data_IF_895496817542
#
_entry.id   IF_895496817542
#
_cell.length_a   1.000
_cell.length_b   1.000
_cell.length_c   1.000
_cell.angle_alpha   90.00
_cell.angle_beta   90.00
_cell.angle_gamma   90.00
#
_symmetry.space_group_name_H-M   'P 1'
#
loop_
_entity.id
_entity.type
_entity.pdbx_description
1 polymer ?
#
# COMPACT_ATOMS: atom_id res chain seq x y z
N UNK A 1 -29.71 -10.30 -16.75
CA UNK A 1 -29.53 -9.38 -17.98
C UNK A 1 -29.79 -8.06 -17.85
N UNK A 2 -28.77 -7.12 -17.70
CA UNK A 2 -29.43 -5.55 -17.79
C UNK A 2 -28.13 -5.12 -18.55
N UNK A 3 -29.36 -4.47 -20.21
CA UNK A 3 -28.51 -4.36 -20.88
C UNK A 3 -28.24 -2.97 -20.78
N UNK A 4 -26.77 -2.63 -20.94
CA UNK A 4 -25.92 -1.44 -20.54
C UNK A 4 -25.59 -0.82 -22.14
N UNK A 5 -26.08 0.00 -22.43
CA UNK A 5 -26.47 1.01 -23.60
C UNK A 5 -25.66 0.56 -24.91
N UNK A 6 -26.37 -0.11 -26.23
CA UNK A 6 -25.87 0.18 -27.87
C UNK A 6 -25.19 1.67 -27.80
N UNK A 7 -23.50 0.78 -28.24
CA UNK A 7 -22.50 2.07 -29.26
C UNK A 7 -23.17 1.97 -30.19
N UNK A 8 -23.49 2.79 -30.99
CA UNK A 8 -23.73 2.62 -32.45
C UNK A 8 -22.49 3.56 -32.52
N UNK A 9 -21.65 3.01 -34.16
CA UNK A 9 -20.64 3.44 -34.36
C UNK A 9 -20.34 5.07 -34.47
N UNK A 10 -19.08 5.63 -34.06
CA UNK A 10 -18.82 7.13 -34.25
C UNK A 10 -18.78 7.12 -35.56
N UNK A 11 -18.78 8.67 -35.77
CA UNK A 11 -18.61 9.49 -37.24
C UNK A 11 -17.24 9.17 -37.41
N UNK A 12 -16.43 9.18 -38.53
CA UNK A 12 -15.04 9.54 -38.97
C UNK A 12 -14.73 11.01 -38.41
N UNK A 13 -13.49 10.31 -37.48
CA UNK A 13 -13.09 11.73 -36.42
C UNK A 13 -11.65 12.01 -37.73
N UNK A 14 -12.29 13.29 -38.40
CA UNK A 14 -10.98 14.28 -38.66
C UNK A 14 -10.02 14.43 -37.68
N UNK A 15 -8.77 14.45 -37.56
CA UNK A 15 -7.73 14.68 -36.83
C UNK A 15 -8.00 16.19 -36.70
N UNK A 16 -8.04 16.18 -34.93
CA UNK A 16 -8.00 17.21 -34.14
C UNK A 16 -6.68 17.67 -33.58
N UNK A 17 -5.93 18.81 -34.20
CA UNK A 17 -5.09 19.41 -33.37
C UNK A 17 -5.58 20.17 -32.20
N UNK A 18 -5.40 19.25 -30.85
CA UNK A 18 -5.90 20.05 -29.47
C UNK A 18 -4.78 19.95 -29.10
N UNK A 19 -3.55 20.41 -28.32
CA UNK A 19 -2.83 20.32 -27.34
C UNK A 19 -3.21 20.51 -26.07
N UNK A 20 -3.12 19.02 -25.38
CA UNK A 20 -3.34 18.87 -24.23
C UNK A 20 -3.04 17.59 -23.09
N UNK A 21 -1.72 16.85 -23.74
CA UNK A 21 -1.06 16.16 -22.78
C UNK A 21 0.36 16.28 -23.20
N UNK A 22 0.95 17.32 -22.34
CA UNK A 22 2.11 17.38 -22.45
C UNK A 22 2.80 16.94 -21.92
N UNK A 23 4.44 16.75 -21.25
CA UNK A 23 4.82 15.58 -21.07
C UNK A 23 4.83 16.77 -19.23
N UNK A 24 4.90 16.00 -17.96
CA UNK A 24 4.67 16.32 -16.74
C UNK A 24 5.98 17.83 -16.90
N UNK A 25 4.88 18.93 -16.19
CA UNK A 25 5.84 20.24 -15.87
C UNK A 25 6.90 20.25 -14.86
N UNK A 26 8.06 20.95 -15.12
CA UNK A 26 9.13 20.98 -14.32
C UNK A 26 8.85 21.35 -12.75
N UNK A 27 7.93 22.21 -12.77
CA UNK A 27 7.04 22.38 -11.59
C UNK A 27 6.55 20.94 -10.76
N UNK A 28 5.48 20.40 -11.80
CA UNK A 28 5.53 19.39 -10.95
C UNK A 28 6.03 18.20 -10.77
N UNK A 29 7.05 17.97 -11.67
CA UNK A 29 8.28 17.26 -11.32
C UNK A 29 9.51 17.54 -10.03
N UNK A 30 9.82 18.72 -9.76
CA UNK A 30 9.99 19.17 -8.26
C UNK A 30 8.95 19.56 -7.16
N UNK A 31 8.25 19.64 -7.95
CA UNK A 31 6.80 19.18 -6.11
C UNK A 31 6.77 17.52 -5.86
N UNK A 32 6.98 16.71 -7.08
CA UNK A 32 7.19 14.95 -6.57
C UNK A 32 8.83 14.90 -6.21
N UNK A 33 9.91 15.33 -6.67
CA UNK A 33 10.99 15.10 -6.05
C UNK A 33 11.15 15.79 -4.74
N UNK A 34 10.29 17.21 -4.15
CA UNK A 34 10.76 17.38 -3.04
C UNK A 34 9.67 16.35 -1.94
N UNK A 35 8.54 15.98 -2.56
CA UNK A 35 7.71 14.97 -1.84
C UNK A 35 8.36 13.70 -1.41
N UNK A 36 9.19 12.97 -1.88
CA UNK A 36 9.81 12.24 -2.25
C UNK A 36 11.36 12.14 -1.46
N UNK A 37 11.98 13.28 -1.43
CA UNK A 37 13.34 13.85 -0.82
C UNK A 37 12.12 13.71 1.26
N UNK A 38 11.33 13.99 1.08
CA UNK A 38 10.61 13.81 2.11
C UNK A 38 10.46 13.34 3.09
N UNK A 39 9.88 12.08 2.25
CA UNK A 39 9.83 10.25 3.05
C UNK A 39 10.74 9.39 2.95
N UNK A 40 12.07 10.12 1.98
CA UNK A 40 13.02 9.14 2.45
C UNK A 40 13.74 9.82 3.75
N UNK A 41 13.80 10.62 3.84
CA UNK A 41 14.26 11.62 5.36
C UNK A 41 13.43 11.27 6.19
N UNK A 42 11.98 11.15 5.93
CA UNK A 42 11.51 10.46 7.04
C UNK A 42 11.96 8.90 7.77
N UNK A 43 11.76 8.17 6.63
CA UNK A 43 12.42 6.50 6.99
C UNK A 43 13.84 6.35 7.29
N UNK A 44 14.85 7.70 6.95
CA UNK A 44 16.32 7.42 7.51
C UNK A 44 16.14 7.76 8.79
N UNK A 45 15.45 8.82 8.95
CA UNK A 45 15.45 9.23 10.63
C UNK A 45 14.86 8.25 11.50
N UNK A 46 14.08 7.32 11.08
CA UNK A 46 13.26 6.26 11.93
C UNK A 46 14.39 5.09 11.67
N UNK A 47 15.08 4.85 11.07
CA UNK A 47 16.56 4.40 10.68
C UNK A 47 17.39 4.42 11.96
N UNK A 48 17.55 5.88 11.68
CA UNK A 48 19.43 6.12 12.18
C UNK A 48 18.77 6.18 13.76
N UNK A 49 17.13 6.06 14.59
CA UNK A 49 16.96 6.76 16.01
C UNK A 49 15.37 6.16 16.17
N UNK A 50 15.01 4.89 15.93
CA UNK A 50 14.19 4.08 16.02
C UNK A 50 12.93 4.58 17.30
N UNK A 51 13.56 5.03 18.21
CA UNK A 51 13.12 5.16 19.56
C UNK A 51 12.82 6.60 20.06
N UNK A 52 13.15 7.39 18.86
CA UNK A 52 13.33 8.93 19.13
C UNK A 52 11.76 9.44 18.37
N UNK A 53 11.22 10.52 19.30
CA UNK A 53 9.84 11.13 18.73
C UNK A 53 10.18 11.59 17.06
N UNK A 54 9.02 11.20 16.45
CA UNK A 54 9.30 11.91 15.22
C UNK A 54 8.49 13.35 15.12
N UNK A 55 9.25 14.66 14.55
CA UNK A 55 8.79 15.88 14.46
C UNK A 55 9.12 16.53 13.27
N UNK A 56 8.12 17.47 13.08
CA UNK A 56 8.21 18.26 11.56
C UNK A 56 9.28 18.50 11.35
N UNK A 57 9.85 19.31 12.25
CA UNK A 57 11.40 20.18 12.20
C UNK A 57 12.02 19.23 11.49
N UNK A 58 12.38 18.29 12.26
CA UNK A 58 13.16 16.89 12.42
C UNK A 58 13.24 16.50 10.85
N UNK A 59 12.23 15.95 10.35
CA UNK A 59 11.91 15.84 8.80
C UNK A 59 12.39 16.63 7.94
N UNK A 60 11.70 18.38 8.04
CA UNK A 60 11.96 19.58 7.49
C UNK A 60 13.81 19.60 7.33
N UNK A 61 14.55 19.45 8.63
CA UNK A 61 15.84 19.50 8.78
C UNK A 61 16.46 18.55 7.75
N UNK A 62 16.01 16.98 7.60
CA UNK A 62 16.57 16.26 7.28
C UNK A 62 16.02 16.36 5.85
N UNK A 63 15.18 16.71 5.32
CA UNK A 63 14.83 16.92 4.07
C UNK A 63 15.23 18.56 3.24
N UNK A 64 15.74 18.78 4.05
CA UNK A 64 16.70 20.32 3.31
C UNK A 64 15.71 21.42 3.22
N UNK A 65 14.67 21.51 3.99
CA UNK A 65 13.33 22.66 3.65
C UNK A 65 12.46 22.96 4.58
N UNK A 66 12.20 24.31 4.79
CA UNK A 66 11.53 24.70 6.05
C UNK A 66 10.66 23.77 6.53
N UNK A 67 10.17 23.93 7.75
CA UNK A 67 9.08 23.88 8.52
C UNK A 67 7.80 23.75 7.34
N UNK A 68 7.53 25.03 7.63
CA UNK A 68 6.71 25.70 6.37
C UNK A 68 6.68 25.03 5.31
N UNK A 69 7.53 24.85 4.73
CA UNK A 69 7.99 24.11 3.34
C UNK A 69 7.51 22.85 3.30
N UNK A 70 7.77 21.95 4.43
CA UNK A 70 7.49 20.54 4.93
C UNK A 70 5.80 20.46 4.89
N UNK A 71 4.89 21.50 5.59
CA UNK A 71 3.33 21.71 5.53
C UNK A 71 2.55 22.01 4.48
N UNK A 72 3.52 22.58 3.38
CA UNK A 72 2.81 22.89 2.50
C UNK A 72 3.01 21.76 1.61
N UNK A 73 3.67 20.77 1.65
CA UNK A 73 3.74 19.22 0.92
C UNK A 73 2.49 18.64 1.75
N UNK A 74 2.92 18.19 2.87
CA UNK A 74 2.33 17.41 3.82
C UNK A 74 1.43 17.75 4.64
N UNK A 75 0.18 17.07 4.76
CA UNK A 75 -0.70 18.13 5.94
C UNK A 75 -0.39 17.93 7.91
N UNK A 76 0.45 16.56 7.60
CA UNK A 76 0.59 16.31 8.74
C UNK A 76 1.93 15.34 8.63
N UNK A 77 2.66 15.03 10.35
CA UNK A 77 3.70 14.31 9.94
C UNK A 77 3.23 12.54 9.26
N UNK A 78 1.99 12.48 9.66
CA UNK A 78 1.74 11.12 9.20
C UNK A 78 1.00 10.86 7.90
N UNK A 79 0.94 12.15 7.29
CA UNK A 79 0.85 11.67 5.92
C UNK A 79 1.72 11.60 5.32
N UNK A 80 2.88 12.10 6.00
CA UNK A 80 4.19 11.72 5.06
C UNK A 80 5.01 10.52 5.10
N UNK A 81 4.45 9.73 6.41
CA UNK A 81 4.64 8.41 6.57
C UNK A 81 4.10 7.45 6.15
N UNK A 82 2.74 7.77 5.98
CA UNK A 82 1.71 6.85 4.88
C UNK A 82 2.00 6.53 4.04
N UNK A 83 3.09 7.54 2.85
CA UNK A 83 2.96 7.64 1.17
C UNK A 83 3.55 6.38 1.47
N UNK A 84 4.46 5.29 1.74
CA UNK A 84 5.06 4.18 1.09
C UNK A 84 3.69 3.21 1.08
N UNK A 85 2.27 2.82 2.17
CA UNK A 85 1.42 2.41 1.83
C UNK A 85 0.17 3.08 1.07
N UNK A 86 0.33 4.32 0.94
CA UNK A 86 -0.92 5.16 -0.29
C UNK A 86 0.07 4.37 -1.70
N UNK A 87 1.36 4.18 -1.84
CA UNK A 87 1.94 4.37 -3.00
C UNK A 87 1.77 2.59 -3.43
N UNK A 88 1.95 1.42 -2.33
CA UNK A 88 1.83 0.29 -2.36
C UNK A 88 0.07 -0.58 -2.75
N UNK A 89 -0.76 0.19 -2.17
CA UNK A 89 -2.32 0.25 -2.06
C UNK A 89 -2.89 0.79 -3.96
N UNK A 90 -2.27 2.34 -4.32
CA UNK A 90 -2.06 2.37 -5.61
C UNK A 90 -1.51 1.80 -6.74
N UNK A 91 -0.60 0.79 -6.66
CA UNK A 91 0.19 -0.09 -7.03
C UNK A 91 -0.99 -1.23 -7.33
N UNK A 92 -1.34 -1.67 -6.03
CA UNK A 92 -2.90 -2.69 -6.25
C UNK A 92 -3.89 -2.56 -7.00
N UNK A 93 -3.99 -1.24 -6.72
CA UNK A 93 -5.48 -1.06 -7.53
C UNK A 93 -5.32 -0.57 -8.97
N UNK A 94 -4.10 -0.40 -9.24
CA UNK A 94 -4.07 -0.05 -10.77
C UNK A 94 -3.92 -1.82 -11.32
N UNK A 95 -3.68 -2.13 -10.35
CA UNK A 95 -3.26 -3.93 -11.18
C UNK A 95 -4.48 -4.88 -11.21
N UNK A 96 -5.58 -4.46 -10.00
CA UNK A 96 -6.69 -5.12 -9.85
C UNK A 96 -7.71 -4.64 -11.27
N UNK A 97 -7.17 -3.64 -11.79
CA UNK A 97 -8.26 -2.63 -13.11
C UNK A 97 -7.32 -3.29 -14.25
N UNK A 98 -6.37 -4.32 -14.17
CA UNK A 98 -5.67 -4.99 -15.59
C UNK A 98 -6.40 -6.17 -15.86
N UNK A 99 -7.30 -7.16 -14.49
CA UNK A 99 -7.84 -8.17 -14.71
C UNK A 99 -9.24 -8.20 -15.47
N UNK A 100 -9.19 -9.58 -15.77
CA UNK A 100 -10.60 -9.86 -16.56
C UNK A 100 -11.94 -9.05 -15.84
N UNK A 101 -13.01 -8.39 -16.19
CA UNK A 101 -14.06 -8.25 -15.45
C UNK A 101 -14.81 -9.79 -14.65
N UNK A 102 -14.82 -10.54 -14.96
CA UNK A 102 -15.28 -11.61 -14.61
C UNK A 102 -14.57 -12.40 -13.60
N UNK A 103 -13.43 -11.91 -12.99
CA UNK A 103 -12.40 -12.29 -12.17
C UNK A 103 -12.96 -12.11 -10.58
N UNK A 104 -13.38 -13.29 -9.91
CA UNK A 104 -14.07 -13.15 -8.47
C UNK A 104 -12.54 -11.92 -7.45
N UNK A 105 -13.58 -11.17 -6.77
CA UNK A 105 -12.79 -10.36 -6.10
C UNK A 105 -11.80 -11.00 -5.00
N UNK A 106 -11.81 -11.86 -4.40
CA UNK A 106 -11.19 -12.51 -4.54
C UNK A 106 -9.79 -13.31 -4.33
N UNK A 107 -10.01 -13.61 -5.69
CA UNK A 107 -8.96 -14.30 -6.46
C UNK A 107 -8.23 -13.14 -7.17
N UNK A 108 -8.80 -11.86 -7.76
CA UNK A 108 -7.76 -10.65 -8.06
C UNK A 108 -7.12 -10.45 -7.39
N UNK A 109 -8.02 -10.00 -5.44
CA UNK A 109 -6.91 -9.74 -4.93
C UNK A 109 -5.69 -10.74 -4.79
N UNK A 110 -5.73 -11.58 -4.75
CA UNK A 110 -4.39 -12.79 -5.06
C UNK A 110 -3.36 -12.63 -6.00
N UNK A 111 -4.29 -12.17 -6.88
CA UNK A 111 -3.12 -11.96 -8.84
C UNK A 111 -2.65 -10.64 -8.53
N UNK A 112 -3.42 -9.47 -7.89
CA UNK A 112 -2.25 -8.16 -7.95
C UNK A 112 -1.67 -8.18 -6.99
N UNK A 113 -1.61 -9.12 -6.31
CA UNK A 113 -0.30 -9.11 -5.11
C UNK A 113 0.75 -10.51 -5.90
N UNK A 114 0.62 -11.67 -6.73
CA UNK A 114 1.10 -12.31 -7.07
C UNK A 114 1.87 -11.94 -8.12
N UNK A 115 1.32 -11.29 -9.42
CA UNK A 115 1.67 -11.42 -10.58
C UNK A 115 1.80 -9.91 -11.33
N UNK A 116 1.95 -8.88 -10.04
CA UNK A 116 1.70 -7.45 -10.15
C UNK A 116 2.72 -6.71 -9.23
N UNK A 117 2.95 -7.15 -8.05
CA UNK A 117 3.87 -6.46 -7.38
C UNK A 117 4.97 -7.29 -7.38
N UNK A 118 5.65 -6.27 -7.28
CA UNK A 118 7.55 -6.81 -7.01
C UNK A 118 7.87 -7.40 -5.54
N UNK A 119 8.42 -7.89 -5.10
CA UNK A 119 8.81 -8.39 -3.68
C UNK A 119 9.49 -6.99 -3.25
N UNK A 120 10.67 -5.68 -4.34
CA UNK A 120 10.96 -4.60 -3.83
C UNK A 120 9.99 -3.80 -3.28
N UNK A 121 8.66 -4.04 -4.14
CA UNK A 121 7.62 -3.18 -3.81
C UNK A 121 7.21 -2.68 -2.46
N UNK A 122 7.42 -4.14 -1.62
CA UNK A 122 7.08 -4.13 -0.71
C UNK A 122 8.06 -3.57 0.49
N UNK A 123 9.15 -3.41 0.12
CA UNK A 123 10.46 -2.68 0.98
C UNK A 123 9.91 -1.64 1.69
N UNK A 124 9.23 -0.42 1.38
CA UNK A 124 9.41 0.55 2.59
C UNK A 124 8.25 -0.13 3.32
N UNK A 125 7.02 -0.61 2.98
CA UNK A 125 5.89 -0.55 3.67
C UNK A 125 6.57 -1.99 4.87
N UNK A 126 7.63 -2.72 4.26
CA UNK A 126 8.19 -3.74 5.29
C UNK A 126 9.28 -3.13 6.04
N UNK A 127 9.76 -2.53 5.95
CA UNK A 127 10.72 -1.30 6.43
C UNK A 127 9.67 -0.50 7.97
N UNK A 128 8.85 0.42 7.28
CA UNK A 128 8.06 1.11 8.42
C UNK A 128 6.83 -0.11 9.26
N UNK A 129 7.09 -1.33 8.79
CA UNK A 129 6.32 -2.41 9.89
C UNK A 129 7.48 -2.86 10.92
N UNK A 130 8.83 -2.78 10.73
CA UNK A 130 9.49 -3.56 11.42
C UNK A 130 9.82 -2.51 12.67
N UNK A 131 10.46 -0.94 11.94
CA UNK A 131 10.38 0.14 12.74
C UNK A 131 8.89 0.39 13.62
N UNK A 132 7.76 0.02 13.43
CA UNK A 132 7.24 0.42 14.63
C UNK A 132 6.93 -0.34 15.91
N UNK A 133 8.27 -1.77 15.79
CA UNK A 133 7.76 -2.18 16.71
C UNK A 133 8.45 -1.54 18.60
N UNK A 134 9.70 -0.38 17.69
CA UNK A 134 10.33 -0.24 18.23
C UNK A 134 9.92 1.31 18.65
N UNK A 135 8.45 2.13 18.10
CA UNK A 135 8.61 3.43 17.76
C UNK A 135 6.75 3.42 18.21
N UNK A 136 6.48 4.05 19.49
CA UNK A 136 4.76 3.90 19.30
C UNK A 136 4.23 4.84 18.99
N UNK A 137 4.88 5.60 18.43
CA UNK A 137 3.98 6.71 17.72
C UNK A 137 3.72 6.05 16.26
N UNK A 138 4.98 5.54 15.50
CA UNK A 138 4.66 4.76 14.61
C UNK A 138 3.69 3.56 14.47
N UNK A 139 3.75 2.82 15.94
CA UNK A 139 2.65 1.43 15.45
C UNK A 139 1.61 2.09 15.69
N UNK A 140 1.30 3.24 16.11
CA UNK A 140 -0.47 3.99 16.15
C UNK A 140 -0.58 4.57 14.82
N UNK A 141 0.07 5.16 13.97
CA UNK A 141 0.19 5.57 12.41
C UNK A 141 -0.25 4.18 11.76
N UNK A 142 0.91 3.29 12.24
CA UNK A 142 0.43 2.14 11.52
C UNK A 142 -0.85 1.35 11.41
N UNK A 143 -1.89 1.60 12.65
CA UNK A 143 -3.01 1.08 12.63
C UNK A 143 -3.96 2.13 12.46
N UNK A 144 -3.62 3.08 12.14
CA UNK A 144 -4.40 4.02 11.12
C UNK A 144 -4.77 3.68 9.52
N UNK A 145 -2.70 3.83 9.05
CA UNK A 145 -2.90 3.41 7.72
C UNK A 145 -3.86 2.34 7.59
N UNK A 146 -3.37 0.68 8.39
CA UNK A 146 -4.23 -0.05 7.76
C UNK A 146 -5.92 0.15 7.77
N UNK A 147 -6.38 0.94 8.67
CA UNK A 147 -7.50 1.51 8.61
C UNK A 147 -8.29 1.99 7.34
N UNK A 148 -7.30 2.86 7.27
CA UNK A 148 -7.33 3.79 5.81
C UNK A 148 -7.37 3.05 4.47
N UNK A 149 -6.09 1.79 4.49
CA UNK A 149 -6.15 0.73 3.29
C UNK A 149 -7.87 0.06 3.33
N UNK A 150 -8.61 -0.16 4.29
CA UNK A 150 -9.91 -0.59 4.19
C UNK A 150 -10.80 0.15 3.77
N UNK A 151 -10.69 1.28 4.21
CA UNK A 151 -11.91 2.30 3.69
C UNK A 151 -11.30 2.89 2.16
N UNK A 152 -10.24 2.88 1.62
CA UNK A 152 -9.75 2.54 -0.06
C UNK A 152 -10.00 1.87 -0.88
N UNK A 153 -10.22 0.33 0.11
CA UNK A 153 -10.96 -0.89 -0.99
C UNK A 153 -12.28 -1.15 -0.59
N UNK A 154 -12.73 -0.21 0.32
CA UNK A 154 -14.26 0.00 -0.26
C UNK A 154 -15.18 0.88 -1.10
N UNK A 155 -14.17 1.77 -1.35
CA UNK A 155 -14.28 2.99 -1.80
C UNK A 155 -14.05 2.30 -3.25
N UNK A 156 -13.23 1.91 -4.00
CA UNK A 156 -12.99 1.39 -5.04
C UNK A 156 -13.74 0.25 -5.53
N UNK A 157 -14.34 -0.65 -4.24
CA UNK A 157 -15.41 -1.65 -5.04
C UNK A 157 -16.67 -1.22 -5.13
N UNK A 158 -17.39 0.14 -4.44
CA UNK A 158 -18.66 0.71 -4.80
C UNK A 158 -18.36 1.78 -5.94
N UNK A 159 -17.28 2.20 -6.19
CA UNK A 159 -17.26 2.91 -7.47
C UNK A 159 -17.15 2.03 -8.75
N UNK A 160 -16.43 0.76 -8.83
CA UNK A 160 -16.65 -0.12 -9.25
C UNK A 160 -18.22 -0.83 -9.69
N UNK A 161 -18.64 -0.92 -8.44
CA UNK A 161 -20.57 -1.98 -8.71
C UNK A 161 -21.06 -0.84 -7.21
N UNK A 162 -21.53 0.29 -7.69
CA UNK A 162 -22.86 0.96 -6.51
C UNK A 162 -23.38 -0.05 -6.24
N UNK A 163 -24.06 -0.86 -6.81
CA UNK A 163 -25.30 -2.15 -6.27
C UNK A 163 -24.31 -2.96 -4.77
N UNK A 164 -22.88 -3.08 -4.91
CA UNK A 164 -22.66 -3.64 -3.79
C UNK A 164 -22.83 -3.79 -2.46
N UNK A 165 -23.54 -4.30 -1.61
CA UNK A 165 -23.93 -3.91 -0.20
C UNK A 165 -22.77 -3.22 0.61
N UNK A 166 -23.24 -2.32 1.78
CA UNK A 166 -22.01 -1.45 2.12
C UNK A 166 -21.37 -2.40 3.13
N UNK A 167 -22.51 -3.84 3.61
CA UNK A 167 -21.56 -4.32 4.66
C UNK A 167 -20.34 -5.87 3.88
N UNK A 168 -20.89 -6.04 2.60
CA UNK A 168 -20.17 -6.93 2.09
C UNK A 168 -19.12 -6.54 1.61
N UNK A 169 -19.04 -5.35 1.06
CA UNK A 169 -17.88 -4.29 0.85
C UNK A 169 -16.63 -3.91 2.13
N UNK A 170 -17.46 -3.58 3.06
CA UNK A 170 -16.56 -3.28 4.40
C UNK A 170 -16.53 -4.64 4.94
N UNK A 171 -17.00 -5.76 5.08
CA UNK A 171 -16.55 -7.43 5.71
C UNK A 171 -15.05 -7.65 4.31
N UNK A 172 -15.57 -7.66 3.07
CA UNK A 172 -14.44 -8.07 2.66
C UNK A 172 -12.98 -7.11 2.50
N UNK A 173 -12.90 -6.13 2.87
CA UNK A 173 -12.37 -4.99 2.84
C UNK A 173 -11.41 -5.09 4.12
N UNK A 174 -11.95 -5.67 5.69
CA UNK A 174 -11.35 -6.01 6.80
C UNK A 174 -10.80 -7.13 6.61
N UNK A 175 -11.36 -8.01 6.23
CA UNK A 175 -11.01 -9.34 5.83
C UNK A 175 -9.38 -9.30 4.95
N UNK A 176 -9.75 -8.61 3.72
CA UNK A 176 -8.19 -8.32 3.17
C UNK A 176 -7.34 -7.75 3.87
N UNK A 177 -7.53 -6.67 4.38
CA UNK A 177 -6.33 -5.83 5.39
C UNK A 177 -6.00 -6.65 6.10
N UNK A 178 -7.21 -7.31 7.03
CA UNK A 178 -6.67 -8.20 8.17
C UNK A 178 -5.84 -9.32 7.85
N UNK A 179 -5.81 -10.23 6.81
CA UNK A 179 -4.77 -10.94 6.68
C UNK A 179 -3.97 -10.85 5.99
N UNK A 180 -3.45 -9.43 5.33
CA UNK A 180 -1.99 -8.57 4.90
C UNK A 180 -1.49 -8.49 6.19
N UNK A 181 -2.30 -7.64 7.74
CA UNK A 181 -1.59 -7.47 8.60
C UNK A 181 -1.02 -9.00 9.36
N UNK A 182 -1.41 -9.76 9.41
CA UNK A 182 -1.26 -11.33 9.48
C UNK A 182 -0.24 -11.74 9.04
N UNK A 183 -0.24 -11.57 8.27
CA UNK A 183 1.43 -11.82 6.94
C UNK A 183 2.52 -11.23 7.50
N UNK A 184 2.17 -9.72 7.80
CA UNK A 184 3.40 -9.02 8.31
C UNK A 184 3.91 -9.37 9.51
N UNK A 185 3.24 -9.05 10.01
CA UNK A 185 2.84 -9.90 12.09
C UNK A 185 3.88 -11.08 11.63
N UNK A 186 3.78 -12.49 11.13
CA UNK A 186 4.12 -13.36 10.85
C UNK A 186 5.27 -13.43 10.37
N UNK A 187 5.55 -13.02 9.38
CA UNK A 187 6.90 -12.31 8.51
C UNK A 187 8.11 -11.55 9.67
N UNK A 188 7.42 -10.74 10.22
CA UNK A 188 8.18 -9.62 11.48
C UNK A 188 8.73 -11.23 12.27
N UNK A 189 7.84 -11.72 12.94
CA UNK A 189 7.87 -12.59 14.32
C UNK A 189 9.09 -13.35 13.80
N UNK A 190 8.82 -14.49 12.27
CA UNK A 190 10.28 -15.16 11.90
C UNK A 190 11.65 -14.23 11.79
N UNK A 191 11.24 -13.06 11.58
CA UNK A 191 12.88 -12.19 10.95
C UNK A 191 13.49 -11.76 12.86
N UNK A 192 12.65 -12.10 13.68
CA UNK A 192 12.71 -11.52 15.22
C UNK A 192 13.97 -12.81 15.46
N UNK A 193 13.44 -13.88 15.14
CA UNK A 193 14.14 -15.23 15.27
C UNK A 193 15.31 -15.53 14.99
N UNK A 194 16.09 -14.62 13.78
CA UNK A 194 16.93 -14.41 12.70
C UNK A 194 17.67 -13.10 12.96
N UNK A 195 16.93 -12.50 13.31
CA UNK A 195 17.76 -11.06 12.87
C UNK A 195 18.75 -11.21 14.30
N UNK A 196 18.93 -11.14 15.33
CA UNK A 196 19.83 -10.75 16.60
C UNK A 196 21.03 -10.07 15.93
N UNK A 197 21.97 -10.36 14.59
CA UNK A 197 23.44 -10.29 14.48
C UNK A 197 23.13 -9.46 12.45
N UNK A 198 22.48 -8.52 12.25
CA UNK A 198 22.02 -8.52 10.85
C UNK A 198 21.88 -6.83 10.90
N UNK A 199 21.13 -6.18 11.52
CA UNK A 199 20.49 -4.62 11.25
C UNK A 199 19.34 -4.61 10.49
N UNK A 200 18.44 -3.74 10.56
CA UNK A 200 17.74 -4.26 9.54
C UNK A 200 17.84 -4.06 8.02
N UNK A 201 18.55 -3.17 7.38
CA UNK A 201 19.14 -3.27 6.39
C UNK A 201 19.37 -5.01 5.72
N UNK A 202 20.00 -5.52 6.38
CA UNK A 202 20.26 -7.05 6.19
C UNK A 202 18.98 -7.73 6.78
N UNK A 203 17.96 -7.44 7.08
CA UNK A 203 17.20 -8.41 7.30
C UNK A 203 15.99 -8.13 5.83
N UNK A 204 16.34 -6.49 5.07
CA UNK A 204 15.20 -6.42 4.57
C UNK A 204 15.70 -7.05 3.01
N UNK A 205 17.24 -8.17 2.29
CA UNK A 205 17.16 -8.41 1.57
C UNK A 205 16.42 -9.07 1.37
N UNK A 206 16.61 -8.97 -0.38
CA UNK A 206 15.25 -10.03 -1.61
C UNK A 206 15.01 -10.82 -1.16
N UNK A 207 15.44 -11.95 -0.45
CA UNK A 207 15.23 -13.18 0.01
C UNK A 207 13.86 -13.14 1.02
N UNK A 208 14.03 -12.23 2.29
CA UNK A 208 12.91 -11.57 2.94
C UNK A 208 11.70 -10.85 2.22
N UNK A 209 12.32 -10.08 1.35
CA UNK A 209 10.91 -10.14 0.51
C UNK A 209 9.97 -10.68 0.28
N UNK A 210 10.73 -12.01 -1.13
CA UNK A 210 10.74 -12.68 -1.60
C UNK A 210 9.41 -13.90 -0.68
N UNK A 211 9.89 -13.72 1.02
CA UNK A 211 9.21 -14.27 1.92
C UNK A 211 8.28 -13.58 2.29
N UNK A 212 8.17 -12.52 2.33
CA UNK A 212 7.25 -11.86 2.86
C UNK A 212 5.63 -11.94 1.72
N UNK A 213 6.21 -11.53 0.48
CA UNK A 213 5.20 -11.35 -0.41
C UNK A 213 4.69 -12.88 -0.47
N UNK A 214 5.56 -13.80 -0.75
CA UNK A 214 4.72 -15.33 -0.16
C UNK A 214 3.78 -15.55 0.92
N UNK A 215 4.25 -14.67 1.90
CA UNK A 215 3.33 -14.95 3.11
C UNK A 215 1.98 -14.04 3.11
N UNK A 216 2.29 -13.03 2.43
CA UNK A 216 0.85 -12.20 2.52
C UNK A 216 0.05 -13.14 1.13
N UNK A 217 0.69 -13.91 0.14
CA UNK A 217 -0.41 -14.71 -0.78
C UNK A 217 -0.82 -16.07 -0.59
N UNK A 218 -0.09 -16.39 0.50
CA UNK A 218 -0.75 -17.60 1.06
C UNK A 218 -1.75 -17.21 2.33
N UNK A 219 -1.54 -15.97 3.08
CA UNK A 219 -2.87 -15.32 3.72
C UNK A 219 -4.34 -14.95 2.85
N UNK A 220 -3.77 -14.40 1.55
CA UNK A 220 -5.00 -14.42 1.02
C UNK A 220 -5.54 -15.32 -0.28
N UNK A 221 -4.78 -16.33 -0.04
CA UNK A 221 -4.86 -17.82 -0.46
C UNK A 221 -5.97 -18.17 0.53
N UNK A 222 -5.76 -18.28 1.97
CA UNK A 222 -6.27 -18.85 2.91
C UNK A 222 -8.04 -18.09 3.17
N UNK A 223 -7.87 -16.45 2.38
CA UNK A 223 -8.68 -16.01 3.01
C UNK A 223 -10.21 -16.19 1.33
N UNK A 224 -9.55 -16.41 0.41
CA UNK A 224 -10.02 -17.11 -0.83
C UNK A 224 -10.58 -18.15 -0.84
N UNK A 225 -10.07 -19.49 0.33
CA UNK A 225 -10.62 -20.57 -0.22
C UNK A 225 -11.08 -21.02 0.85
N UNK A 226 -11.16 -20.36 2.20
CA UNK A 226 -12.20 -20.53 3.09
C UNK A 226 -11.76 -21.23 4.34
N UNK A 227 -10.55 -20.80 4.40
CA UNK A 227 -9.42 -21.47 5.96
C UNK A 227 -9.38 -22.97 5.70
N UNK A 228 -8.70 -23.89 4.39
CA UNK A 228 -8.89 -25.25 4.51
C UNK A 228 -8.02 -25.84 5.83
N UNK A 229 -7.07 -25.08 6.31
CA UNK A 229 -6.13 -25.49 7.62
C UNK A 229 -7.15 -25.59 8.41
N UNK A 230 -8.07 -24.98 8.92
CA UNK A 230 -9.09 -25.11 10.41
C UNK A 230 -9.74 -26.18 10.51
N UNK A 231 -10.53 -26.43 8.77
CA UNK A 231 -11.56 -27.78 8.32
C UNK A 231 -11.12 -29.51 9.36
N UNK A 232 -9.70 -29.40 9.93
CA UNK A 232 -9.68 -30.28 10.70
C UNK A 232 -9.46 -30.13 12.30
N UNK A 233 -9.67 -28.84 12.27
CA UNK A 233 -9.95 -28.40 14.02
C UNK A 233 -11.27 -28.40 14.13
N UNK A 234 -11.61 -29.30 14.70
CA UNK A 234 -12.99 -29.00 15.49
C UNK A 234 -12.53 -28.68 17.10
N UNK A 235 -13.67 -27.59 16.76
CA UNK A 235 -13.79 -26.43 17.69
C UNK A 235 -14.70 -27.25 18.75
#
# INVERSE_FOLDING_TARGET
MTTRRNLSPAPPVLPDDSPGAGPVSRREQNKAATRRAIVTAAVDILRANPDEPITADRLADAAGVSRRTFFNYFGSIEAALNVPMDNFLDLAVENLGTLPEDTPVAEAAVRAIRDAISADALRPVAELFLLAESNPQLARLQLESWNTCAERIVEFLREDDADVPPLAASTFAQALVGAGRAAFAHWGSELGDHSAEGGLARSLGRPSLERLQATVIEALTQLRDGFPALRSTCL
#
